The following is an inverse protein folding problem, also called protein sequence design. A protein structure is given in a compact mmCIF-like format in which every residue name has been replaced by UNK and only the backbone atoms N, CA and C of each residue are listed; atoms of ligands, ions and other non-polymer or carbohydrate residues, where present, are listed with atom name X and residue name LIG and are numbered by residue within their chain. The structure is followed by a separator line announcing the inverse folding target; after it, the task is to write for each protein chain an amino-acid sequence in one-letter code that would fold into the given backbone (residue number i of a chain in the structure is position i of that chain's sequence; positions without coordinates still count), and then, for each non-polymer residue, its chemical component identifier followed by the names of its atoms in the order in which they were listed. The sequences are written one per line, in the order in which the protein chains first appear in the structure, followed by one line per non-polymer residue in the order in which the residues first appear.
data_IF_505581948492
#
_entry.id   IF_505581948492
#
_cell.length_a   1.000
_cell.length_b   1.000
_cell.length_c   1.000
_cell.angle_alpha   90.00
_cell.angle_beta   90.00
_cell.angle_gamma   90.00
#
_symmetry.space_group_name_H-M   'P 1'
#
loop_
_entity.id
_entity.type
_entity.pdbx_description
1 polymer ?
#
# COMPACT_ATOMS: atom_id res chain seq x y z
N UNK A 1 10.25 -13.91 -2.35
CA UNK A 1 10.19 -12.51 -3.36
C UNK A 1 9.13 -12.07 -2.77
N UNK A 2 8.77 -10.38 -2.74
CA UNK A 2 8.10 -9.50 -2.42
C UNK A 2 6.73 -9.96 -3.22
N UNK A 3 5.55 -9.92 -2.19
CA UNK A 3 4.31 -9.81 -3.78
C UNK A 3 3.76 -8.41 -3.42
N UNK A 4 2.83 -8.41 -4.55
CA UNK A 4 2.22 -6.77 -4.83
C UNK A 4 1.22 -6.76 -3.71
N UNK A 5 0.70 -7.57 -3.12
CA UNK A 5 0.06 -7.94 -1.36
C UNK A 5 0.39 -7.65 -0.30
N UNK A 6 1.80 -7.67 -0.64
CA UNK A 6 2.67 -7.29 0.59
C UNK A 6 3.10 -5.59 0.59
N UNK A 7 3.66 -5.15 -0.57
CA UNK A 7 3.77 -4.29 -0.91
C UNK A 7 2.88 -2.77 -0.76
N UNK A 8 1.19 -3.37 -0.91
CA UNK A 8 -0.49 -2.79 -0.56
C UNK A 8 -0.45 -2.24 1.01
N UNK A 9 -0.07 -3.42 1.75
CA UNK A 9 0.12 -3.72 3.22
C UNK A 9 0.81 -2.62 4.09
N UNK A 10 2.10 -2.65 3.22
CA UNK A 10 3.11 -1.95 3.59
C UNK A 10 2.63 -0.36 3.33
N UNK A 11 2.21 -0.03 2.39
CA UNK A 11 2.28 1.42 1.90
C UNK A 11 0.68 1.64 2.91
N UNK A 12 -0.45 0.88 3.02
CA UNK A 12 -1.71 1.38 4.03
C UNK A 12 -0.94 1.45 5.54
N UNK A 13 0.06 0.90 6.09
CA UNK A 13 0.46 1.19 6.46
C UNK A 13 1.11 2.31 7.42
N UNK A 14 1.88 2.93 6.11
CA UNK A 14 2.65 3.69 6.27
C UNK A 14 1.65 4.91 6.30
N UNK A 15 0.94 4.82 5.79
CA UNK A 15 -0.73 6.25 5.30
C UNK A 15 -1.32 6.20 6.77
N UNK A 16 -1.16 5.10 7.48
CA UNK A 16 -1.98 5.54 9.16
C UNK A 16 -0.86 6.58 9.84
N UNK A 17 0.52 5.88 9.87
CA UNK A 17 1.84 6.29 10.59
C UNK A 17 1.96 7.76 10.53
N UNK A 18 1.91 8.05 9.02
CA UNK A 18 2.03 9.54 8.67
C UNK A 18 1.28 10.59 8.20
N UNK A 19 -0.15 10.09 8.70
CA UNK A 19 -1.57 10.77 9.09
C UNK A 19 -0.93 11.25 10.71
N UNK A 20 -0.40 10.18 11.37
CA UNK A 20 -0.58 10.57 12.71
C UNK A 20 1.03 11.53 12.99
N UNK A 21 1.81 11.20 12.25
CA UNK A 21 3.02 11.58 12.69
C UNK A 21 3.31 13.01 12.22
N UNK A 22 2.34 13.59 10.63
CA UNK A 22 2.51 14.64 10.14
C UNK A 22 1.52 15.52 10.94
N UNK A 23 0.50 15.17 11.98
CA UNK A 23 0.12 16.09 12.58
C UNK A 23 0.96 16.61 13.54
N UNK A 24 1.22 15.85 14.17
CA UNK A 24 2.56 16.38 15.15
C UNK A 24 3.87 17.30 14.24
N UNK A 25 4.08 17.30 12.99
CA UNK A 25 5.23 17.47 12.43
C UNK A 25 4.65 19.15 12.18
N UNK A 26 3.03 19.72 11.63
CA UNK A 26 2.58 20.54 11.23
C UNK A 26 2.66 21.00 12.75
N UNK A 27 2.40 21.10 13.65
CA UNK A 27 2.18 21.26 14.80
C UNK A 27 3.29 22.27 15.53
N UNK A 28 4.39 21.73 15.19
CA UNK A 28 6.17 21.71 15.76
C UNK A 28 6.31 22.83 14.81
N UNK A 29 5.74 23.30 13.75
CA UNK A 29 6.45 24.00 12.69
C UNK A 29 7.51 23.26 11.93
N UNK A 30 8.16 21.37 11.66
CA UNK A 30 8.84 21.40 10.81
C UNK A 30 8.02 20.81 9.46
N UNK A 31 6.67 21.54 8.93
CA UNK A 31 6.26 21.04 7.89
C UNK A 31 4.67 21.81 7.83
N UNK A 32 4.76 22.10 6.48
CA UNK A 32 2.99 22.67 6.40
C UNK A 32 1.79 21.72 6.06
N UNK A 33 0.82 22.18 6.70
CA UNK A 33 -0.28 21.69 6.16
C UNK A 33 -0.70 21.02 4.94
N UNK A 34 0.14 21.69 3.51
CA UNK A 34 -0.30 21.47 2.39
C UNK A 34 0.91 20.00 1.85
N UNK A 35 1.93 20.58 2.43
CA UNK A 35 3.08 19.24 2.50
C UNK A 35 2.67 18.38 2.86
N UNK A 36 2.04 17.77 4.16
CA UNK A 36 1.24 16.75 4.73
C UNK A 36 0.17 16.59 3.83
N UNK A 37 -0.59 16.89 3.49
CA UNK A 37 -1.53 16.54 2.41
C UNK A 37 -1.02 16.16 1.00
N UNK A 38 -0.09 17.04 0.69
CA UNK A 38 0.32 16.00 -0.75
C UNK A 38 0.81 14.64 -0.56
N UNK A 39 1.77 14.78 0.46
CA UNK A 39 2.68 13.75 1.07
C UNK A 39 1.78 12.23 1.11
N UNK A 40 0.39 12.67 1.49
CA UNK A 40 -0.40 11.51 2.01
C UNK A 40 -1.63 11.15 0.94
N UNK A 41 -1.49 12.04 0.40
CA UNK A 41 -2.44 12.01 -1.05
C UNK A 41 -2.13 10.90 -2.11
N UNK A 42 -0.37 11.66 -1.89
CA UNK A 42 0.19 10.44 -3.48
C UNK A 42 0.85 9.20 -2.95
N UNK A 43 1.11 8.76 -1.27
CA UNK A 43 0.98 7.66 -0.98
C UNK A 43 -0.14 6.68 -0.74
N UNK A 44 -1.71 7.30 -1.08
CA UNK A 44 -3.22 7.11 -1.18
C UNK A 44 -2.90 6.63 -2.97
N UNK A 45 -2.32 7.60 -3.97
CA UNK A 45 -2.57 7.13 -5.04
C UNK A 45 -1.56 5.79 -5.85
N UNK A 46 -0.37 5.51 -4.28
CA UNK A 46 0.29 4.38 -4.60
C UNK A 46 -0.52 3.30 -3.96
N UNK A 47 -1.24 3.49 -3.17
CA UNK A 47 -2.20 2.57 -2.40
C UNK A 47 -3.02 1.91 -3.65
N UNK A 48 -3.72 2.69 -3.97
CA UNK A 48 -4.42 2.47 -5.76
C UNK A 48 -3.92 1.61 -6.48
N UNK A 49 -2.59 1.88 -7.21
CA UNK A 49 -1.93 1.44 -8.44
C UNK A 49 -1.38 -0.38 -7.67
N UNK A 50 -1.07 -0.06 -6.15
CA UNK A 50 -1.01 -1.57 -5.59
C UNK A 50 -2.40 -2.57 -5.39
N UNK A 51 -3.61 -1.96 -5.36
CA UNK A 51 -4.39 -2.59 -5.46
C UNK A 51 -5.37 -3.28 -6.32
N UNK A 52 -4.84 -2.30 -7.43
CA UNK A 52 -5.02 -2.74 -8.90
C UNK A 52 -4.30 -4.29 -9.26
N UNK A 53 -2.95 -3.98 -9.50
CA UNK A 53 -1.86 -5.07 -9.39
C UNK A 53 -2.15 -6.42 -8.41
N UNK A 54 -2.95 -6.14 -7.15
CA UNK A 54 -3.10 -7.05 -6.37
C UNK A 54 -3.80 -8.06 -6.89
N UNK A 55 -5.13 -7.06 -7.25
CA UNK A 55 -6.50 -7.78 -7.87
C UNK A 55 -6.18 -8.57 -9.60
N UNK A 56 -4.86 -7.96 -9.96
CA UNK A 56 -4.47 -8.77 -11.09
C UNK A 56 -3.56 -9.90 -11.31
N UNK A 57 -2.55 -9.94 -10.01
CA UNK A 57 -2.48 -11.16 -9.19
C UNK A 57 -2.96 -12.62 -8.78
N UNK A 58 -4.38 -11.79 -8.31
CA UNK A 58 -5.04 -12.79 -8.17
C UNK A 58 -6.18 -14.10 -9.00
N UNK A 59 -6.00 -13.89 -10.38
CA UNK A 59 -6.36 -14.69 -10.91
C UNK A 59 -5.70 -16.14 -11.63
N UNK A 60 -4.35 -16.16 -10.97
CA UNK A 60 -3.51 -17.35 -11.95
C UNK A 60 -2.92 -18.26 -10.80
N UNK A 61 -3.32 -18.43 -9.46
CA UNK A 61 -2.67 -19.10 -8.58
C UNK A 61 -3.84 -20.73 -8.24
N UNK A 62 -5.05 -21.07 -9.20
CA UNK A 62 -5.77 -22.51 -8.77
C UNK A 62 -5.13 -22.83 -10.38
N UNK A 63 -4.05 -23.35 -10.53
CA UNK A 63 -4.14 -24.51 -11.63
C UNK A 63 -2.84 -25.75 -11.42
N UNK A 64 -2.87 -26.03 -9.91
CA UNK A 64 -1.73 -26.66 -9.84
C UNK A 64 -2.75 -27.91 -8.71
N UNK A 65 -3.94 -28.87 -8.78
CA UNK A 65 -3.42 -29.89 -8.59
C UNK A 65 -4.47 -30.97 -8.22
N UNK A 66 -5.17 -31.99 -8.90
CA UNK A 66 -5.00 -33.57 -8.33
C UNK A 66 -4.85 -34.31 -9.73
N UNK A 67 -3.31 -35.18 -9.58
CA UNK A 67 -3.14 -35.94 -9.29
C UNK A 67 -3.26 -37.31 -10.62
N UNK A 68 -2.79 -37.37 -11.72
CA UNK A 68 -2.63 -38.95 -11.91
C UNK A 68 -1.78 -39.59 -11.43
N UNK A 69 -2.30 -40.58 -10.64
CA UNK A 69 -1.22 -41.57 -10.26
C UNK A 69 -2.37 -42.88 -10.37
N UNK A 70 -1.30 -44.00 -11.07
CA UNK A 70 -2.09 -45.31 -11.26
C UNK A 70 -2.97 -46.40 -10.41
#
# INVERSE_FOLDING_TARGET
MISTTDKLRCVLREISYRKHVYRRRVADGFMTEAQANREIELMEAIAIDYRTMAAAEAPQTEMFTEKERP
#
